data_IF_519830092198
#
_entry.id   IF_519830092198
#
_cell.length_a   1.000
_cell.length_b   1.000
_cell.length_c   1.000
_cell.angle_alpha   90.00
_cell.angle_beta   90.00
_cell.angle_gamma   90.00
#
_symmetry.space_group_name_H-M   'P 1'
#
loop_
_entity.id
_entity.type
_entity.pdbx_description
1 polymer ?
#
# COMPACT_ATOMS: atom_id res chain seq x y z
N UNK A 1 -1.69 -6.17 23.55
CA UNK A 1 -2.50 -5.53 22.22
C UNK A 1 -1.70 -6.85 21.40
N UNK A 2 -2.07 -7.78 20.54
CA UNK A 2 -1.15 -8.55 19.84
C UNK A 2 -0.44 -7.85 18.86
N UNK A 3 0.92 -7.45 18.50
CA UNK A 3 1.47 -6.78 17.22
C UNK A 3 1.42 -8.25 16.60
N UNK A 4 0.56 -8.06 15.27
CA UNK A 4 0.69 -9.12 14.25
C UNK A 4 2.01 -9.82 14.02
N UNK A 5 2.36 -11.09 14.11
CA UNK A 5 3.93 -11.63 13.40
C UNK A 5 4.19 -11.12 12.15
N UNK A 6 5.26 -10.58 12.35
CA UNK A 6 6.38 -10.27 11.26
C UNK A 6 7.18 -11.26 10.47
N UNK A 7 6.21 -11.78 9.60
CA UNK A 7 6.54 -13.30 8.97
C UNK A 7 7.37 -12.10 7.61
N UNK A 8 8.26 -11.68 7.68
CA UNK A 8 9.25 -10.45 6.80
C UNK A 8 10.22 -10.97 6.41
N UNK A 9 10.76 -12.71 6.11
CA UNK A 9 11.63 -13.50 5.88
C UNK A 9 12.36 -12.88 5.01
N UNK A 10 11.52 -12.50 3.59
CA UNK A 10 11.62 -12.40 2.07
C UNK A 10 11.52 -10.61 2.09
N UNK A 11 11.26 -9.82 3.24
CA UNK A 11 11.22 -8.28 2.75
C UNK A 11 12.31 -8.00 3.48
N UNK A 12 13.15 -7.40 2.39
CA UNK A 12 14.17 -6.20 1.92
C UNK A 12 14.13 -5.21 2.66
N UNK A 13 13.67 -4.72 4.10
CA UNK A 13 13.98 -3.67 5.10
C UNK A 13 14.36 -3.11 4.89
N UNK A 14 15.10 -1.82 4.71
CA UNK A 14 16.18 -1.01 4.82
C UNK A 14 16.20 -1.49 7.03
N UNK A 15 17.27 -1.10 6.85
CA UNK A 15 17.87 -1.12 8.63
C UNK A 15 17.15 -0.27 9.19
N UNK A 16 16.06 -0.60 10.36
CA UNK A 16 15.41 0.39 11.32
C UNK A 16 13.66 0.79 10.47
N UNK A 17 13.83 -0.27 9.63
CA UNK A 17 12.42 -0.19 8.95
C UNK A 17 11.54 -1.56 9.59
N UNK A 18 10.55 -1.45 9.60
CA UNK A 18 9.67 -2.68 10.23
C UNK A 18 9.09 -3.60 8.89
N UNK A 19 9.11 -4.88 8.51
CA UNK A 19 8.03 -5.40 7.61
C UNK A 19 6.73 -5.52 8.29
N UNK A 20 5.41 -5.58 7.12
CA UNK A 20 4.60 -5.77 7.21
C UNK A 20 4.31 -7.49 6.49
N UNK A 21 3.05 -8.17 6.63
CA UNK A 21 3.12 -9.43 5.44
C UNK A 21 1.54 -9.77 5.69
N UNK A 22 0.69 -9.50 4.69
CA UNK A 22 -0.61 -10.44 4.28
C UNK A 22 -0.03 -11.76 4.06
N UNK A 23 -0.45 -13.17 4.29
CA UNK A 23 -0.12 -14.30 3.27
C UNK A 23 -1.47 -14.65 2.86
N UNK A 24 -2.75 -14.10 3.17
CA UNK A 24 -4.11 -14.75 2.68
C UNK A 24 -3.78 -13.37 1.55
N UNK A 25 -4.21 -12.23 1.24
CA UNK A 25 -3.71 -11.08 0.59
C UNK A 25 -2.53 -12.06 -0.42
N UNK A 26 -1.57 -12.45 0.05
CA UNK A 26 -0.45 -12.39 -1.04
C UNK A 26 0.60 -11.37 -1.09
N UNK A 27 0.35 -10.38 -0.10
CA UNK A 27 1.65 -8.84 0.21
C UNK A 27 2.61 -8.77 0.94
N UNK A 28 3.27 -8.15 1.08
CA UNK A 28 3.77 -7.34 1.91
C UNK A 28 4.63 -6.54 1.98
N UNK A 29 5.03 -5.16 2.98
CA UNK A 29 5.56 -4.36 2.30
C UNK A 29 6.44 -3.63 3.69
N UNK A 30 7.37 -2.59 3.29
CA UNK A 30 8.34 -2.42 4.66
C UNK A 30 7.62 -0.68 4.80
N UNK A 31 7.66 -0.47 6.07
CA UNK A 31 7.40 0.69 6.69
C UNK A 31 7.93 1.43 7.67
N UNK A 32 8.60 2.85 8.07
CA UNK A 32 9.33 2.89 9.19
C UNK A 32 9.00 2.58 10.94
N UNK A 33 9.94 2.56 11.70
CA UNK A 33 10.04 2.13 12.48
C UNK A 33 8.86 2.79 13.28
N UNK A 34 9.36 4.16 13.22
CA UNK A 34 8.68 5.08 13.92
C UNK A 34 6.84 4.96 13.82
N UNK A 35 6.48 4.29 13.05
CA UNK A 35 5.10 3.85 13.05
C UNK A 35 4.42 3.07 13.64
N UNK A 36 3.08 2.94 13.79
CA UNK A 36 2.33 2.12 14.70
C UNK A 36 0.68 2.45 14.15
N UNK A 37 0.45 1.27 13.46
CA UNK A 37 -1.04 0.80 13.14
C UNK A 37 -2.13 0.38 13.71
N UNK A 38 -3.63 0.74 13.37
CA UNK A 38 -4.27 -0.73 14.02
C UNK A 38 -4.68 -0.49 12.31
N UNK A 39 -4.91 -2.13 12.21
CA UNK A 39 -5.58 -2.64 10.64
C UNK A 39 -7.08 -2.70 11.03
N UNK A 40 -7.97 -2.24 9.87
CA UNK A 40 -9.06 -2.56 9.52
C UNK A 40 -9.74 -3.80 8.32
N UNK A 41 -10.36 -4.46 8.10
CA UNK A 41 -10.67 -5.07 7.39
C UNK A 41 -12.06 -4.89 6.82
N UNK A 42 -12.48 -4.63 5.77
CA UNK A 42 -13.67 -4.49 5.02
C UNK A 42 -13.90 -5.20 3.45
N UNK A 43 -14.58 -6.28 3.47
CA UNK A 43 -15.45 -6.69 2.12
C UNK A 43 -15.90 -5.85 1.13
N UNK A 44 -15.66 -5.91 -0.36
CA UNK A 44 -16.08 -5.54 -1.26
C UNK A 44 -16.57 -6.26 -2.02
N UNK A 45 -17.99 -5.51 -2.79
CA UNK A 45 -18.46 -6.62 -4.02
C UNK A 45 -18.39 -6.25 -5.34
N UNK A 46 -17.46 -5.15 -5.16
CA UNK A 46 -18.33 -4.94 -6.86
C UNK A 46 -16.73 -4.04 -6.85
N UNK A 47 -15.62 -4.07 -7.32
CA UNK A 47 -14.82 -5.47 -7.71
C UNK A 47 -15.18 -6.17 -6.63
N UNK A 48 -14.53 -7.67 -6.86
CA UNK A 48 -14.80 -8.41 -5.84
C UNK A 48 -13.63 -8.27 -4.54
N UNK A 49 -13.31 -8.05 -3.52
CA UNK A 49 -12.07 -8.00 -3.04
C UNK A 49 -11.95 -7.52 -1.46
N UNK A 50 -11.27 -7.46 -1.45
CA UNK A 50 -10.78 -6.64 0.67
C UNK A 50 -10.15 -5.25 0.49
N UNK A 51 -11.14 -4.06 1.53
CA UNK A 51 -10.14 -3.21 1.49
C UNK A 51 -9.60 -3.17 2.90
N UNK A 52 -7.81 -3.16 3.14
CA UNK A 52 -7.32 -3.20 4.34
C UNK A 52 -6.63 -1.80 4.40
N UNK A 53 -7.42 -1.07 5.57
CA UNK A 53 -7.20 -0.10 5.96
C UNK A 53 -6.55 0.14 7.57
N UNK A 54 -4.86 1.13 7.06
CA UNK A 54 -4.21 1.40 8.04
C UNK A 54 -4.07 2.27 8.59
N UNK A 55 -4.41 2.69 9.65
CA UNK A 55 -4.93 3.93 10.71
C UNK A 55 -3.63 3.96 11.58
N UNK A 56 -2.68 4.56 10.92
CA UNK A 56 -1.39 4.43 10.98
C UNK A 56 -1.29 6.20 11.92
N UNK A 57 -0.56 5.81 13.46
CA UNK A 57 0.02 7.48 14.24
C UNK A 57 1.39 7.10 14.13
N UNK A 58 2.20 8.36 14.36
CA UNK A 58 3.41 8.63 14.51
C UNK A 58 3.93 8.51 15.35
N UNK A 59 5.05 7.59 16.31
CA UNK A 59 5.22 7.38 17.28
C UNK A 59 6.53 8.72 17.75
N UNK A 60 7.37 9.22 16.56
CA UNK A 60 8.39 9.71 16.67
C UNK A 60 9.10 10.39 15.60
N UNK A 61 9.42 11.52 15.20
CA UNK A 61 10.41 12.11 14.49
C UNK A 61 9.99 11.46 12.80
N UNK A 62 8.94 11.77 12.54
CA UNK A 62 8.27 11.35 11.49
C UNK A 62 8.33 12.30 10.48
N UNK A 63 8.47 12.35 9.07
CA UNK A 63 8.50 13.11 8.19
C UNK A 63 6.97 13.60 7.91
N UNK A 64 6.62 14.96 7.57
CA UNK A 64 5.74 16.08 7.58
C UNK A 64 5.55 16.11 6.37
N UNK A 65 4.61 16.37 5.74
CA UNK A 65 4.26 16.77 4.18
C UNK A 65 4.44 18.61 4.45
N UNK A 66 4.28 19.06 5.07
CA UNK A 66 5.65 20.36 5.20
C UNK A 66 6.39 20.22 6.12
N UNK A 67 7.68 21.25 6.27
CA UNK A 67 8.51 21.17 6.77
C UNK A 67 8.37 21.61 8.67
N UNK A 68 8.02 21.06 9.20
CA UNK A 68 7.65 21.93 10.52
C UNK A 68 9.28 21.88 11.43
N UNK A 69 9.23 23.32 12.10
CA UNK A 69 9.93 23.35 13.66
C UNK A 69 9.85 21.96 14.15
N UNK A 70 8.86 21.34 14.80
CA UNK A 70 8.45 20.74 15.54
C UNK A 70 8.59 19.52 15.55
N UNK A 71 8.78 18.64 16.42
CA UNK A 71 9.22 17.15 16.29
C UNK A 71 7.63 16.64 16.16
N UNK A 72 7.91 15.89 15.05
CA UNK A 72 6.55 15.15 14.23
C UNK A 72 6.18 13.91 15.42
N UNK A 73 5.78 14.36 16.48
CA UNK A 73 4.92 12.77 17.13
C UNK A 73 3.20 13.00 17.56
N UNK A 74 2.94 12.08 17.27
CA UNK A 74 1.29 11.68 17.52
C UNK A 74 0.73 12.05 16.18
N UNK A 75 1.37 12.30 15.25
CA UNK A 75 0.51 12.76 14.13
C UNK A 75 0.10 11.19 13.26
N UNK A 76 -1.46 11.70 12.28
CA UNK A 76 -2.27 10.77 12.20
C UNK A 76 -1.72 10.74 10.70
N UNK A 77 -2.00 9.36 10.08
CA UNK A 77 -2.63 9.29 8.43
C UNK A 77 -3.24 7.83 8.66
N UNK A 78 -3.86 7.99 7.13
CA UNK A 78 -4.49 6.43 6.76
C UNK A 78 -4.23 6.21 5.39
N UNK A 79 -3.61 4.77 5.42
CA UNK A 79 -3.52 4.18 4.07
C UNK A 79 -4.54 2.76 4.26
N UNK A 80 -4.89 2.89 2.95
CA UNK A 80 -5.96 1.71 2.19
C UNK A 80 -4.80 0.99 1.35
N UNK A 81 -5.05 -0.16 1.32
CA UNK A 81 -4.58 -1.49 0.42
C UNK A 81 -5.51 -2.05 0.18
N UNK A 82 -6.36 -2.01 -1.36
CA UNK A 82 -7.43 -2.58 -1.41
C UNK A 82 -6.64 -4.15 -2.39
N UNK A 83 -7.33 -4.81 -2.11
CA UNK A 83 -7.11 -6.52 -3.08
C UNK A 83 -8.36 -6.57 -3.88
N UNK A 84 -8.27 -6.79 -4.79
CA UNK A 84 -9.63 -7.54 -5.58
C UNK A 84 -9.14 -8.65 -6.27
N UNK A 85 -10.36 -9.54 -6.76
CA UNK A 85 -10.49 -10.46 -7.32
C UNK A 85 -9.36 -9.68 -9.33
N UNK A 86 -8.39 -11.10 -9.37
CA UNK A 86 -8.03 -10.95 -10.42
C UNK A 86 -8.79 -11.07 -12.22
N UNK A 87 -10.26 -12.04 -11.44
CA UNK A 87 -11.00 -12.13 -12.54
C UNK A 87 -11.00 -13.08 -13.98
N UNK A 88 -9.38 -13.51 -13.93
CA UNK A 88 -8.96 -14.06 -15.45
C UNK A 88 -8.41 -12.99 -16.21
N UNK A 89 -8.01 -11.58 -15.94
CA UNK A 89 -7.55 -10.48 -16.40
C UNK A 89 -6.23 -11.06 -17.05
N UNK A 90 -5.67 -10.81 -18.14
CA UNK A 90 -4.64 -10.77 -18.93
C UNK A 90 -3.45 -10.00 -18.74
N UNK A 91 -3.70 -8.73 -18.51
CA UNK A 91 -3.41 -7.41 -18.48
C UNK A 91 -4.10 -6.48 -17.11
N UNK A 92 -3.16 -5.28 -17.01
CA UNK A 92 -3.96 -4.80 -15.73
C UNK A 92 -4.61 -3.18 -16.75
N UNK A 93 -4.57 -3.46 -17.74
CA UNK A 93 -5.51 -2.54 -18.53
C UNK A 93 -6.86 -3.48 -18.68
N UNK A 94 -6.58 -4.27 -19.46
CA UNK A 94 -7.95 -5.01 -19.29
C UNK A 94 -8.90 -5.30 -18.06
N UNK A 95 -8.03 -5.48 -16.58
CA UNK A 95 -8.91 -5.58 -15.67
C UNK A 95 -9.62 -3.83 -14.88
N UNK A 96 -8.63 -2.87 -15.53
CA UNK A 96 -9.00 -1.78 -15.24
C UNK A 96 -10.77 -1.38 -16.62
N UNK A 97 -10.65 -1.75 -17.81
CA UNK A 97 -11.78 -1.67 -18.61
C UNK A 97 -12.94 -2.16 -18.12
N UNK A 98 -12.49 -3.44 -17.58
CA UNK A 98 -13.52 -4.02 -16.64
C UNK A 98 -14.43 -3.57 -15.48
N UNK A 99 -13.47 -3.00 -14.45
CA UNK A 99 -13.48 -2.84 -13.44
C UNK A 99 -13.65 -1.11 -12.67
N UNK A 100 -13.47 -0.27 -13.51
CA UNK A 100 -12.65 1.50 -13.23
C UNK A 100 -13.53 1.58 -14.45
N UNK A 101 -14.92 3.03 -13.78
CA UNK A 101 -15.34 3.94 -14.84
C UNK A 101 -15.39 5.01 -14.29
N UNK A 102 -15.16 6.01 -14.98
CA UNK A 102 -14.19 6.04 -16.62
C UNK A 102 -12.81 5.27 -16.34
N UNK A 103 -12.53 4.85 -17.54
CA UNK A 103 -10.96 4.09 -17.36
C UNK A 103 -10.00 5.17 -17.16
N UNK A 104 -9.55 5.15 -16.23
CA UNK A 104 -8.44 6.52 -15.87
C UNK A 104 -7.37 6.73 -17.18
N UNK A 105 -6.99 7.30 -17.23
CA UNK A 105 -5.58 7.59 -17.94
C UNK A 105 -3.96 7.64 -16.70
N UNK A 106 -3.37 6.62 -16.76
CA UNK A 106 -2.59 6.19 -15.99
C UNK A 106 -0.89 6.45 -16.61
N UNK A 107 -0.29 6.15 -15.76
CA UNK A 107 1.44 6.43 -15.78
C UNK A 107 2.24 4.98 -15.54
N UNK A 108 2.50 4.46 -16.36
CA UNK A 108 3.76 3.03 -15.92
C UNK A 108 4.54 3.45 -14.99
N UNK A 109 4.61 2.40 -13.81
CA UNK A 109 5.50 2.69 -12.80
C UNK A 109 5.99 1.17 -12.58
N UNK A 110 6.89 1.10 -11.68
CA UNK A 110 8.11 -0.03 -10.80
C UNK A 110 7.33 -0.14 -9.16
N UNK A 111 6.43 -1.24 -9.19
CA UNK A 111 6.13 -1.32 -8.01
C UNK A 111 6.49 -2.90 -7.09
N UNK A 112 7.56 -2.98 -6.41
CA UNK A 112 8.17 -4.04 -6.19
C UNK A 112 8.37 -5.40 -6.79
N UNK A 113 7.66 -6.53 -7.31
CA UNK A 113 7.79 -7.53 -8.19
C UNK A 113 6.46 -7.77 -8.59
N UNK A 114 5.77 -6.38 -9.10
CA UNK A 114 4.42 -6.78 -9.71
C UNK A 114 4.60 -7.38 -11.06
N UNK A 115 3.39 -7.58 -11.59
CA UNK A 115 3.43 -7.99 -13.47
C UNK A 115 3.78 -6.74 -14.00
N UNK A 116 2.56 -5.89 -13.73
CA UNK A 116 2.40 -4.67 -14.19
C UNK A 116 1.88 -3.63 -13.18
N UNK A 117 2.30 -2.69 -12.97
CA UNK A 117 1.77 -1.11 -11.96
C UNK A 117 1.95 0.17 -12.78
N UNK A 118 0.60 0.85 -12.38
CA UNK A 118 0.56 2.18 -12.98
C UNK A 118 0.28 2.86 -11.54
N UNK A 119 0.30 4.52 -11.68
CA UNK A 119 -0.59 5.19 -10.70
C UNK A 119 -1.53 5.64 -11.66
N UNK A 120 -2.18 6.08 -11.35
CA UNK A 120 -4.02 6.89 -11.12
C UNK A 120 -3.34 8.06 -11.06
N UNK A 121 -4.60 8.72 -11.91
CA UNK A 121 -4.44 10.73 -11.45
C UNK A 121 -4.73 10.97 -10.46
N UNK A 122 -5.24 10.07 -9.66
CA UNK A 122 -5.54 10.59 -8.27
C UNK A 122 -4.30 9.77 -7.15
N UNK A 123 -3.38 9.89 -7.90
CA UNK A 123 -1.98 9.88 -6.90
C UNK A 123 -1.94 8.22 -6.83
N UNK A 124 -3.33 7.42 -6.05
CA UNK A 124 -2.99 5.89 -6.16
C UNK A 124 -2.14 5.11 -7.04
N UNK A 125 -1.90 3.79 -6.46
CA UNK A 125 -1.14 3.02 -7.12
C UNK A 125 -1.83 1.57 -7.48
N UNK A 126 -2.02 1.22 -8.57
CA UNK A 126 -2.03 0.32 -8.70
C UNK A 126 -1.56 -0.80 -9.43
N UNK A 127 -1.81 -2.67 -8.77
CA UNK A 127 -0.79 -3.29 -9.30
C UNK A 127 -1.54 -4.60 -9.54
N UNK A 128 -1.39 -4.86 -10.68
CA UNK A 128 -1.77 -6.55 -11.36
C UNK A 128 -0.13 -7.52 -10.67
N UNK A 129 -0.74 -8.45 -9.85
CA UNK A 129 -0.14 -9.43 -9.22
C UNK A 129 -0.56 -10.92 -10.28
N UNK A 130 0.75 -11.84 -9.27
CA UNK A 130 -0.12 -13.52 -10.08
C UNK A 130 -1.43 -13.67 -9.89
N UNK A 131 -1.98 -13.13 -8.37
CA UNK A 131 -3.51 -13.02 -7.97
C UNK A 131 -4.66 -12.54 -7.92
N UNK A 132 -3.58 -11.25 -7.88
CA UNK A 132 -4.96 -9.94 -7.50
C UNK A 132 -4.74 -8.94 -8.32
N UNK A 133 -5.48 -7.92 -8.13
CA UNK A 133 -5.36 -6.21 -8.61
C UNK A 133 -5.24 -6.02 -6.92
N UNK A 134 -3.94 -5.39 -6.87
CA UNK A 134 -3.73 -4.30 -5.81
C UNK A 134 -3.74 -2.79 -5.54
N UNK A 135 -4.74 -2.44 -4.99
CA UNK A 135 -4.39 -0.55 -5.31
C UNK A 135 -3.92 -0.30 -3.49
N UNK A 136 -2.59 0.95 -3.46
CA UNK A 136 -2.56 1.49 -2.53
C UNK A 136 -3.17 2.99 -2.54
N UNK A 137 -3.47 3.13 -1.81
CA UNK A 137 -4.47 4.49 -1.31
C UNK A 137 -3.78 5.27 -0.48
N UNK A 138 -3.27 6.47 -0.49
CA UNK A 138 -2.18 6.95 0.44
C UNK A 138 -2.85 8.07 0.85
N UNK A 139 -3.55 8.96 1.90
CA UNK A 139 -4.02 9.95 1.86
C UNK A 139 -3.43 11.04 2.54
N UNK A 140 -3.26 11.91 1.79
CA UNK A 140 -2.79 13.19 2.06
C UNK A 140 -2.99 13.59 3.49
N UNK A 141 -1.92 14.21 4.40
CA UNK A 141 -1.96 14.71 5.89
C UNK A 141 -1.19 14.81 6.42
N UNK A 142 -1.03 15.46 7.76
CA UNK A 142 0.16 15.83 8.00
C UNK A 142 1.31 14.83 8.33
N UNK A 143 0.78 13.70 8.61
CA UNK A 143 1.89 12.63 8.22
C UNK A 143 2.52 12.68 6.77
N UNK A 144 3.62 12.44 6.08
CA UNK A 144 3.88 12.44 5.02
C UNK A 144 3.66 10.78 4.71
N UNK A 145 3.17 10.19 4.67
CA UNK A 145 2.35 8.62 4.37
C UNK A 145 3.01 8.82 2.68
N UNK A 146 2.71 9.68 1.65
CA UNK A 146 2.91 9.26 0.62
C UNK A 146 4.69 9.33 0.06
N UNK A 147 5.63 10.23 0.67
CA UNK A 147 6.98 10.39 0.50
C UNK A 147 7.28 9.05 1.50
N UNK A 148 6.87 8.58 2.65
CA UNK A 148 7.28 7.40 3.05
C UNK A 148 7.12 6.28 1.97
N UNK A 149 5.72 6.02 1.97
CA UNK A 149 5.45 4.51 0.89
C UNK A 149 6.27 4.48 -0.22
N UNK A 150 6.03 6.20 -0.79
CA UNK A 150 6.64 6.20 -2.53
C UNK A 150 8.39 5.59 -2.60
N UNK A 151 8.90 6.04 -1.38
CA UNK A 151 10.36 5.76 -1.19
C UNK A 151 10.52 4.10 -1.04
N UNK A 152 9.75 3.74 -0.48
CA UNK A 152 9.67 1.99 -0.01
C UNK A 152 9.06 1.00 -1.44
N UNK A 153 8.38 1.74 -2.17
CA UNK A 153 7.84 0.92 -3.33
C UNK A 153 8.24 -0.61 -3.67
N UNK A 154 9.83 -0.48 -3.70
CA UNK A 154 10.75 -1.82 -4.18
C UNK A 154 10.73 -2.41 -3.17
N UNK A 155 10.07 -2.11 -1.71
CA UNK A 155 10.11 -3.65 -0.98
C UNK A 155 9.00 -4.18 -0.62
N UNK A 156 8.18 -3.58 -1.49
CA UNK A 156 6.69 -4.42 -1.36
C UNK A 156 6.73 -5.68 -2.10
N UNK A 157 6.41 -7.05 -2.09
CA UNK A 157 6.53 -8.63 -2.24
C UNK A 157 5.12 -8.75 -2.34
N UNK A 158 4.68 -9.48 -3.73
CA UNK A 158 3.54 -9.92 -4.41
C UNK A 158 3.87 -11.39 -4.19
N UNK A 159 3.51 -12.05 -3.23
CA UNK A 159 3.58 -13.57 -3.61
C UNK A 159 2.58 -14.40 -4.84
N UNK A 160 3.90 -15.07 -5.16
CA UNK A 160 3.63 -15.77 -6.43
C UNK A 160 2.18 -17.11 -6.50
#
# INVERSE_FOLDING_TARGET
MPSVPQIGGDLKCSQGDHGYSDAQLGWGFCYPSTWKYIERSQAVDSPKGIDLTFDITCLSQCKTATPSATPASSLFGFMIVSTYERAGASDLAGWMQANLKPVPEVDRIVWGNAVEADQLPDGRRIALTPHFVVILDVRSGPLDLEGEMASRLRTWKFSV
#
